data_IF_012709572016
#
_entry.id   IF_012709572016
#
_cell.length_a   1.000
_cell.length_b   1.000
_cell.length_c   1.000
_cell.angle_alpha   90.00
_cell.angle_beta   90.00
_cell.angle_gamma   90.00
#
_symmetry.space_group_name_H-M   'P 1'
#
loop_
_entity.id
_entity.type
_entity.pdbx_description
1 polymer ?
#
# COMPACT_ATOMS: atom_id res chain seq x y z
N UNK A 1 -65.65 29.69 -2.84
CA UNK A 1 -64.54 29.01 -3.15
C UNK A 1 -62.83 29.49 -2.84
N UNK A 2 -62.88 30.72 -2.33
CA UNK A 2 -61.84 30.95 -1.99
C UNK A 2 -60.77 30.11 -0.91
N UNK A 3 -61.62 29.85 0.47
CA UNK A 3 -61.14 29.78 1.24
C UNK A 3 -60.34 28.23 1.08
N UNK A 4 -60.85 27.57 0.29
CA UNK A 4 -60.75 25.93 0.13
C UNK A 4 -58.91 26.15 -0.15
N UNK A 5 -58.77 26.90 -1.12
CA UNK A 5 -57.86 26.70 -2.04
C UNK A 5 -56.56 27.33 -0.98
N UNK A 6 -56.89 28.71 -0.13
CA UNK A 6 -55.98 29.09 0.59
C UNK A 6 -55.57 27.71 2.04
N UNK A 7 -56.49 27.14 2.52
CA UNK A 7 -56.23 26.26 3.16
C UNK A 7 -55.23 24.78 2.70
N UNK A 8 -55.20 24.89 1.24
CA UNK A 8 -54.38 23.88 0.63
C UNK A 8 -52.80 24.22 0.23
N UNK A 9 -52.82 25.29 0.23
CA UNK A 9 -51.45 25.76 -0.07
C UNK A 9 -50.99 26.13 1.36
N UNK A 10 -51.39 26.12 2.27
CA UNK A 10 -50.61 26.50 3.83
C UNK A 10 -50.86 24.94 5.01
N UNK A 11 -51.24 23.80 3.92
CA UNK A 11 -51.30 22.64 4.42
C UNK A 11 -50.27 21.90 3.92
N UNK A 12 -50.09 22.52 2.54
CA UNK A 12 -48.73 21.82 1.72
C UNK A 12 -47.41 22.67 1.95
N UNK A 13 -47.74 24.11 2.15
CA UNK A 13 -46.30 24.25 2.75
C UNK A 13 -45.87 24.04 4.19
N UNK A 14 -46.63 23.59 4.93
CA UNK A 14 -46.43 23.15 6.69
C UNK A 14 -45.69 21.84 6.48
N UNK A 15 -46.49 21.11 5.60
CA UNK A 15 -46.08 19.78 5.24
C UNK A 15 -44.56 19.70 4.48
N UNK A 16 -43.90 20.62 3.69
CA UNK A 16 -42.80 21.15 3.12
C UNK A 16 -41.80 21.22 4.06
N UNK A 17 -42.38 22.25 5.06
CA UNK A 17 -41.23 22.54 5.95
C UNK A 17 -41.23 21.34 7.31
N UNK A 18 -42.50 20.56 7.74
CA UNK A 18 -41.66 19.15 8.08
C UNK A 18 -40.87 18.63 7.89
N UNK A 19 -40.81 18.40 6.41
CA UNK A 19 -40.40 17.73 5.50
C UNK A 19 -38.77 18.07 5.59
N UNK A 20 -38.43 19.49 5.47
CA UNK A 20 -37.43 20.06 5.78
C UNK A 20 -37.07 20.24 6.85
N UNK A 21 -37.51 20.43 8.07
CA UNK A 21 -37.09 20.19 9.62
C UNK A 21 -36.57 18.70 9.85
N UNK A 22 -37.42 17.75 9.28
CA UNK A 22 -36.63 16.44 9.81
C UNK A 22 -35.33 16.13 8.68
N UNK A 23 -35.21 16.52 7.37
CA UNK A 23 -34.37 16.21 7.10
C UNK A 23 -32.84 17.12 7.47
N UNK A 24 -32.63 18.62 8.18
CA UNK A 24 -31.77 18.99 8.68
C UNK A 24 -31.37 18.29 10.04
N UNK A 25 -32.52 17.67 11.03
CA UNK A 25 -32.66 17.00 11.94
C UNK A 25 -32.04 15.85 12.04
N UNK A 26 -32.12 15.09 10.93
CA UNK A 26 -31.29 14.13 10.56
C UNK A 26 -29.92 14.19 9.95
N UNK A 27 -29.71 15.55 9.35
CA UNK A 27 -27.81 15.78 9.16
C UNK A 27 -27.32 16.82 9.87
N UNK A 28 -28.30 16.93 11.35
CA UNK A 28 -27.68 17.41 12.16
C UNK A 28 -27.14 16.15 13.60
N UNK A 29 -28.15 15.22 13.71
CA UNK A 29 -27.82 13.52 14.11
C UNK A 29 -26.49 13.29 13.68
N UNK A 30 -27.00 13.21 12.13
CA UNK A 30 -25.51 12.36 11.61
C UNK A 30 -24.76 12.77 11.20
N UNK A 31 -24.01 14.00 11.61
CA UNK A 31 -22.96 14.92 11.18
C UNK A 31 -22.55 15.36 9.83
N UNK A 32 -23.76 14.99 8.74
CA UNK A 32 -23.37 14.07 7.51
C UNK A 32 -24.38 15.47 6.79
N UNK A 33 -23.65 16.74 6.20
CA UNK A 33 -24.36 17.97 5.38
C UNK A 33 -24.82 16.93 3.88
N UNK A 34 -24.38 15.24 3.42
CA UNK A 34 -24.94 14.84 2.09
C UNK A 34 -26.34 14.33 2.35
N UNK A 35 -27.00 14.47 3.64
CA UNK A 35 -28.05 13.86 3.88
C UNK A 35 -29.28 15.07 3.59
N UNK A 36 -28.95 15.49 3.36
CA UNK A 36 -30.19 16.96 3.30
C UNK A 36 -29.99 16.83 1.91
N UNK A 37 -31.25 16.90 1.02
CA UNK A 37 -31.65 17.63 0.10
C UNK A 37 -31.63 18.73 -0.29
N UNK A 38 -30.22 19.23 -0.68
CA UNK A 38 -30.38 20.85 -0.97
C UNK A 38 -30.12 20.51 -2.78
N UNK A 39 -30.21 21.55 -3.07
CA UNK A 39 -30.45 22.59 -4.37
C UNK A 39 -28.98 22.73 -4.98
N UNK A 40 -27.63 22.99 -3.90
CA UNK A 40 -26.77 23.11 -3.85
C UNK A 40 -26.38 21.94 -4.52
N UNK A 41 -26.30 21.72 -5.88
CA UNK A 41 -25.37 21.26 -6.70
C UNK A 41 -24.28 21.60 -6.78
N UNK A 42 -23.40 22.29 -6.51
CA UNK A 42 -21.86 22.69 -6.01
C UNK A 42 -21.17 22.49 -4.95
N UNK A 43 -22.22 22.30 -3.90
CA UNK A 43 -21.42 21.31 -2.77
C UNK A 43 -21.51 20.04 -2.82
N UNK A 44 -22.76 19.59 -3.38
CA UNK A 44 -22.45 17.96 -3.93
C UNK A 44 -21.58 17.41 -4.53
N UNK A 45 -21.18 18.22 -5.81
CA UNK A 45 -19.99 18.37 -6.41
C UNK A 45 -18.98 18.37 -5.62
N UNK A 46 -18.52 19.21 -4.84
CA UNK A 46 -16.93 19.27 -4.20
C UNK A 46 -17.24 18.42 -3.31
N UNK A 47 -18.01 17.78 -2.60
CA UNK A 47 -17.85 16.70 -1.64
C UNK A 47 -17.39 15.41 -2.69
N UNK A 48 -18.21 14.61 -3.68
CA UNK A 48 -17.88 14.07 -4.53
C UNK A 48 -16.37 14.19 -5.17
N UNK A 49 -16.05 15.32 -5.41
CA UNK A 49 -14.63 15.13 -5.94
C UNK A 49 -13.69 15.60 -4.70
N UNK A 50 -13.85 16.00 -3.42
CA UNK A 50 -13.33 15.59 -2.66
C UNK A 50 -12.74 13.83 -1.82
N UNK A 51 -13.62 13.41 -2.15
CA UNK A 51 -13.93 11.90 -1.60
C UNK A 51 -13.54 10.85 -2.72
N UNK A 52 -12.91 11.46 -4.08
CA UNK A 52 -12.56 10.85 -5.41
C UNK A 52 -11.00 11.24 -4.87
N UNK A 53 -10.78 12.22 -4.81
CA UNK A 53 -9.24 12.82 -4.52
C UNK A 53 -8.54 12.29 -2.88
N UNK A 54 -9.67 12.24 -2.05
CA UNK A 54 -9.66 11.19 -0.32
C UNK A 54 -8.71 9.61 -1.21
N UNK A 55 -9.72 9.12 -2.00
CA UNK A 55 -9.51 7.68 -2.25
C UNK A 55 -8.40 7.82 -3.16
N UNK A 56 -7.79 8.59 -3.84
CA UNK A 56 -6.69 8.18 -5.17
C UNK A 56 -5.50 8.43 -3.96
N UNK A 57 -5.30 9.61 -2.81
CA UNK A 57 -4.29 9.86 -1.86
C UNK A 57 -4.60 8.47 -1.16
N UNK A 58 -5.53 7.57 -0.68
CA UNK A 58 -5.38 6.13 0.02
C UNK A 58 -4.86 4.89 -0.72
N UNK A 59 -5.17 5.40 -1.92
CA UNK A 59 -4.84 4.44 -3.51
C UNK A 59 -2.91 4.64 -3.37
N UNK A 60 -2.63 5.88 -3.57
CA UNK A 60 -1.20 6.38 -3.93
C UNK A 60 -0.40 5.69 -2.52
N UNK A 61 -0.89 6.35 -1.38
CA UNK A 61 0.01 5.66 0.23
C UNK A 61 0.06 4.36 0.22
N UNK A 62 -0.95 3.63 -0.36
CA UNK A 62 -1.34 2.36 -0.37
C UNK A 62 -0.19 1.21 -1.60
N UNK A 63 0.12 1.79 -2.56
CA UNK A 63 1.18 1.81 -3.67
C UNK A 63 2.46 1.87 -3.17
N UNK A 64 3.25 3.18 -2.30
CA UNK A 64 4.37 3.87 -1.63
C UNK A 64 4.46 2.63 -0.64
N UNK A 65 3.72 2.61 0.67
CA UNK A 65 3.75 1.58 1.23
C UNK A 65 4.10 0.50 0.99
N UNK A 66 3.50 -0.57 -0.44
CA UNK A 66 4.30 -1.48 -0.69
C UNK A 66 5.33 -1.18 -1.67
N UNK A 67 5.84 -0.09 -2.36
CA UNK A 67 6.82 -0.22 -2.80
C UNK A 67 8.30 0.30 -2.01
N UNK A 68 7.93 0.64 -0.59
CA UNK A 68 8.53 0.84 0.80
C UNK A 68 9.31 -0.90 1.00
N UNK A 69 7.96 -1.40 0.87
CA UNK A 69 8.69 -2.87 2.01
C UNK A 69 9.27 -3.62 0.67
N UNK A 70 9.00 -3.65 -0.52
CA UNK A 70 9.77 -3.99 -1.78
C UNK A 70 10.89 -4.07 -1.46
N UNK A 71 11.31 -2.36 -1.25
CA UNK A 71 13.29 -1.68 -1.30
C UNK A 71 13.57 -2.89 -0.54
N UNK A 72 13.10 -2.48 0.87
CA UNK A 72 13.22 -2.86 2.46
C UNK A 72 13.89 -3.97 1.82
N UNK A 73 12.76 -5.44 1.40
CA UNK A 73 13.65 -6.28 1.18
C UNK A 73 14.40 -6.62 0.51
N UNK A 74 14.34 -6.07 -0.64
CA UNK A 74 15.69 -5.73 -2.15
C UNK A 74 17.25 -5.90 -0.72
N UNK A 75 17.03 -4.79 -0.09
CA UNK A 75 17.87 -4.24 0.31
C UNK A 75 18.53 -5.21 1.67
N UNK A 76 17.62 -5.72 2.43
CA UNK A 76 17.66 -6.96 3.24
C UNK A 76 19.04 -7.97 2.48
N UNK A 77 18.30 -8.14 1.52
CA UNK A 77 18.45 -9.55 -0.09
C UNK A 77 20.14 -8.72 -0.45
N UNK A 78 20.44 -7.75 -0.52
CA UNK A 78 21.99 -7.39 -1.17
C UNK A 78 23.05 -7.08 0.13
N UNK A 79 22.41 -6.92 1.04
CA UNK A 79 23.48 -6.87 2.35
C UNK A 79 23.62 -8.54 2.74
N UNK A 80 22.22 -9.60 2.82
CA UNK A 80 23.32 -10.78 2.66
C UNK A 80 23.99 -11.68 1.38
N UNK A 81 23.75 -10.90 0.05
CA UNK A 81 24.80 -11.08 -0.83
C UNK A 81 26.55 -10.49 -1.01
N UNK A 82 26.11 -9.43 0.17
CA UNK A 82 27.54 -8.82 0.49
C UNK A 82 28.10 -9.37 1.09
N UNK A 83 27.68 -10.34 2.36
CA UNK A 83 28.32 -11.09 3.19
C UNK A 83 28.19 -12.51 2.51
N UNK A 84 28.05 -13.15 1.56
CA UNK A 84 28.16 -14.26 1.50
C UNK A 84 29.55 -14.07 0.23
N UNK A 85 29.47 -12.88 -0.48
CA UNK A 85 30.75 -12.64 -0.91
C UNK A 85 31.90 -11.81 -0.81
N UNK A 86 31.71 -11.70 0.46
CA UNK A 86 32.75 -11.19 1.62
C UNK A 86 33.28 -12.78 1.93
N UNK A 87 32.42 -13.43 2.42
CA UNK A 87 32.62 -15.19 2.93
C UNK A 87 33.67 -15.56 1.53
N UNK A 88 32.82 -15.97 0.98
CA UNK A 88 33.80 -16.32 -0.20
C UNK A 88 35.21 -15.78 -0.57
N UNK A 89 35.49 -14.36 -0.41
CA UNK A 89 36.79 -13.70 -0.57
C UNK A 89 37.46 -14.05 1.33
N UNK A 90 37.27 -14.70 2.06
CA UNK A 90 37.83 -15.23 3.07
C UNK A 90 38.21 -16.52 2.76
N UNK A 91 37.56 -17.13 2.58
CA UNK A 91 37.41 -18.57 2.06
C UNK A 91 39.07 -18.58 1.23
N UNK A 92 38.67 -18.22 0.01
CA UNK A 92 39.62 -18.12 -1.20
C UNK A 92 41.40 -17.62 -0.59
N UNK A 93 41.34 -16.53 0.22
CA UNK A 93 42.44 -16.06 0.92
C UNK A 93 42.88 -17.40 1.99
N UNK A 94 42.08 -17.94 2.80
CA UNK A 94 42.46 -18.85 3.59
C UNK A 94 43.22 -20.39 3.17
N UNK A 95 42.43 -20.69 1.68
CA UNK A 95 42.47 -21.88 0.80
C UNK A 95 44.18 -21.54 0.15
N UNK A 96 44.42 -20.04 0.15
CA UNK A 96 45.79 -20.21 -0.52
C UNK A 96 47.01 -19.92 0.65
N UNK A 97 46.86 -20.81 1.96
CA UNK A 97 47.84 -20.80 2.79
C UNK A 97 48.51 -21.97 2.68
N UNK A 98 50.14 -21.51 2.57
CA UNK A 98 51.07 -22.95 2.40
C UNK A 98 51.34 -24.01 3.46
N UNK A 99 50.38 -23.42 4.66
CA UNK A 99 49.86 -24.65 5.68
C UNK A 99 49.17 -25.35 5.97
N UNK A 100 48.09 -25.31 5.11
CA UNK A 100 46.41 -25.63 5.19
C UNK A 100 46.75 -26.98 4.71
N UNK A 101 46.32 -28.21 5.70
CA UNK A 101 46.38 -29.30 5.47
C UNK A 101 45.01 -29.81 4.34
N UNK A 102 45.26 -31.01 3.49
CA UNK A 102 44.43 -31.01 2.17
C UNK A 102 42.75 -31.22 2.89
N UNK A 103 42.60 -32.22 4.43
CA UNK A 103 41.26 -32.13 5.08
C UNK A 103 40.51 -30.38 5.22
N UNK A 104 41.67 -29.71 5.60
CA UNK A 104 40.96 -27.98 5.78
C UNK A 104 40.49 -27.58 4.19
N UNK A 105 41.73 -27.95 3.09
CA UNK A 105 40.84 -27.34 1.78
C UNK A 105 39.96 -28.19 1.63
N UNK A 106 39.34 -29.49 1.61
CA UNK A 106 37.70 -30.26 1.24
C UNK A 106 36.47 -29.32 2.15
N UNK A 107 37.15 -29.04 3.43
CA UNK A 107 36.32 -28.11 4.17
C UNK A 107 35.43 -26.92 3.58
N UNK A 108 36.90 -25.79 3.23
CA UNK A 108 36.62 -25.06 2.26
C UNK A 108 35.61 -24.66 1.01
N UNK A 109 36.49 -26.08 0.30
CA UNK A 109 35.57 -25.98 -1.05
C UNK A 109 34.05 -26.47 -0.55
N UNK A 110 33.85 -27.54 0.26
CA UNK A 110 32.73 -27.23 0.43
C UNK A 110 31.37 -26.30 1.24
N UNK A 111 32.15 -25.73 2.09
CA UNK A 111 31.62 -24.15 2.26
C UNK A 111 31.44 -23.21 1.09
N UNK A 112 32.39 -23.34 0.27
CA UNK A 112 32.24 -22.51 -0.74
C UNK A 112 31.54 -22.80 -1.80
N UNK A 113 31.03 -24.07 -2.27
CA UNK A 113 30.21 -24.63 -2.73
C UNK A 113 28.56 -24.28 -2.17
N UNK A 114 28.47 -24.38 -0.94
CA UNK A 114 27.36 -24.09 -0.19
C UNK A 114 26.85 -22.66 -0.52
N UNK A 115 27.99 -21.68 -0.23
CA UNK A 115 27.55 -20.30 -0.30
C UNK A 115 27.49 -19.74 -1.79
N UNK A 116 28.04 -20.60 -3.06
CA UNK A 116 27.60 -20.25 -4.28
C UNK A 116 25.98 -20.90 -4.14
N UNK A 117 25.57 -22.30 -3.58
CA UNK A 117 24.33 -22.57 -3.80
C UNK A 117 23.08 -21.72 -3.35
N UNK A 118 23.48 -20.43 -2.18
CA UNK A 118 22.93 -20.13 -1.44
C UNK A 118 22.68 -18.58 -2.21
N UNK A 119 24.18 -18.08 -2.82
CA UNK A 119 24.13 -16.75 -3.57
C UNK A 119 23.16 -16.84 -5.06
N UNK A 120 22.68 -18.15 -5.38
CA UNK A 120 21.76 -18.55 -6.53
C UNK A 120 20.33 -18.67 -5.97
N UNK A 121 20.48 -19.22 -4.94
CA UNK A 121 19.30 -18.86 -4.45
C UNK A 121 18.39 -17.48 -3.84
N UNK A 122 19.23 -16.71 -4.03
CA UNK A 122 19.00 -15.02 -4.08
C UNK A 122 18.67 -14.82 -4.89
N UNK A 123 19.23 -15.25 -6.30
CA UNK A 123 18.96 -14.68 -7.42
C UNK A 123 17.12 -14.92 -7.58
N UNK A 124 16.52 -15.74 -7.31
CA UNK A 124 15.39 -16.45 -7.52
C UNK A 124 14.40 -15.50 -6.19
N UNK A 125 14.79 -14.98 -5.23
CA UNK A 125 14.01 -14.09 -4.50
C UNK A 125 13.28 -13.23 -5.09
N UNK A 126 11.62 -13.60 -4.94
CA UNK A 126 10.52 -12.75 -4.78
C UNK A 126 9.66 -11.62 -4.01
N UNK A 127 8.83 -10.90 -3.92
CA UNK A 127 7.84 -10.31 -3.05
C UNK A 127 7.23 -10.16 -3.95
N UNK A 128 6.36 -10.82 -3.32
CA UNK A 128 4.57 -10.57 -3.83
C UNK A 128 4.76 -11.30 -5.13
N UNK A 129 5.36 -12.05 -5.29
CA UNK A 129 5.33 -12.91 -6.48
C UNK A 129 6.10 -12.11 -7.61
N UNK A 130 6.97 -10.74 -7.46
CA UNK A 130 7.83 -10.10 -8.11
C UNK A 130 9.04 -10.32 -7.88
N UNK A 131 10.05 -10.49 -9.15
CA UNK A 131 11.44 -10.51 -8.78
C UNK A 131 12.32 -9.32 -7.91
N UNK A 132 12.98 -9.92 -6.66
CA UNK A 132 13.79 -8.92 -6.30
C UNK A 132 14.95 -8.35 -7.46
N UNK A 133 15.00 -9.06 -8.11
CA UNK A 133 16.31 -9.06 -9.41
C UNK A 133 16.16 -9.44 -10.49
N UNK A 134 15.21 -8.78 -11.15
CA UNK A 134 14.59 -9.45 -12.19
C UNK A 134 15.56 -9.34 -13.12
N UNK A 135 15.92 -10.15 -14.01
CA UNK A 135 16.76 -10.39 -15.60
C UNK A 135 15.82 -10.59 -15.98
N UNK A 136 14.92 -10.33 -17.25
CA UNK A 136 14.22 -10.61 -18.11
C UNK A 136 15.38 -10.66 -19.07
N UNK A 137 16.28 -11.55 -19.90
CA UNK A 137 17.03 -11.69 -20.83
C UNK A 137 16.36 -11.48 -21.83
#
# INVERSE_FOLDING_TARGET
MNTIHAHSMVVGSINKQASNINAISKALSSGSKSSVPTNDLGALRAVARNKQALANLIEARQNIQSNMSFLQTQDSAMVKIGDIISRCAELKTSYLSPVLSDTDKDAYNKEFRSLQLELREMKELKFNGVSLFAHEA
#
